data_IF_347326691200
#
_entry.id   IF_347326691200
#
_cell.length_a   1.000
_cell.length_b   1.000
_cell.length_c   1.000
_cell.angle_alpha   90.00
_cell.angle_beta   90.00
_cell.angle_gamma   90.00
#
_symmetry.space_group_name_H-M   'P 1'
#
loop_
_entity.id
_entity.type
_entity.pdbx_description
1 polymer ?
#
# COMPACT_ATOMS: atom_id res chain seq x y z
N UNK A 1 -77.80 0.51 28.14
CA UNK A 1 -77.07 0.00 27.51
C UNK A 1 -76.24 0.99 26.51
N UNK A 2 -74.98 0.42 27.31
CA UNK A 2 -73.56 0.70 27.04
C UNK A 2 -73.09 0.34 25.62
N UNK A 3 -72.42 0.67 24.74
CA UNK A 3 -71.42 0.07 23.65
C UNK A 3 -70.49 0.47 24.05
N UNK A 4 -69.28 -0.46 24.00
CA UNK A 4 -68.22 -0.44 24.52
C UNK A 4 -66.97 0.46 23.44
N UNK A 5 -66.15 1.11 24.20
CA UNK A 5 -65.27 1.85 23.07
C UNK A 5 -64.21 0.98 22.86
N UNK A 6 -63.53 0.67 21.35
CA UNK A 6 -62.71 -0.02 21.29
C UNK A 6 -61.37 0.97 21.32
N UNK A 7 -60.58 0.83 22.12
CA UNK A 7 -58.70 0.99 22.61
C UNK A 7 -58.05 0.03 21.45
N UNK A 8 -57.16 1.02 20.64
CA UNK A 8 -56.85 0.91 19.33
C UNK A 8 -55.42 0.80 20.31
N UNK A 9 -54.94 -0.28 20.43
CA UNK A 9 -53.53 -0.52 21.33
C UNK A 9 -52.51 -0.07 20.05
N UNK A 10 -51.51 0.70 20.18
CA UNK A 10 -50.86 0.99 18.64
C UNK A 10 -49.50 0.53 19.69
N UNK A 11 -49.03 -0.92 18.81
CA UNK A 11 -47.52 -1.72 18.75
C UNK A 11 -46.72 -0.51 18.50
N UNK A 12 -46.09 0.06 18.88
CA UNK A 12 -44.76 0.89 18.61
C UNK A 12 -43.59 0.05 18.34
N UNK A 13 -43.15 -0.28 16.75
CA UNK A 13 -42.24 -1.43 16.09
C UNK A 13 -41.12 -0.45 16.76
N UNK A 14 -39.92 -0.66 17.04
CA UNK A 14 -39.19 0.25 17.37
C UNK A 14 -38.01 -0.68 16.31
N UNK A 15 -37.71 0.18 15.26
CA UNK A 15 -36.64 0.01 14.51
C UNK A 15 -35.09 -0.88 15.21
N UNK A 16 -35.06 -1.57 15.92
CA UNK A 16 -33.34 -1.91 15.61
C UNK A 16 -32.57 -1.98 14.92
N UNK A 17 -31.58 -1.16 14.45
CA UNK A 17 -30.78 -0.89 13.48
C UNK A 17 -29.50 -1.93 14.14
N UNK A 18 -29.81 -3.26 13.50
CA UNK A 18 -28.80 -4.13 13.79
C UNK A 18 -27.36 -3.38 12.51
N UNK A 19 -26.50 -2.64 13.24
CA UNK A 19 -25.04 -2.86 12.31
C UNK A 19 -24.86 -4.08 12.34
N UNK A 20 -25.28 -4.75 10.97
CA UNK A 20 -24.87 -5.97 10.75
C UNK A 20 -22.89 -5.62 10.62
N UNK A 21 -21.70 -6.40 11.03
CA UNK A 21 -20.47 -6.49 10.62
C UNK A 21 -20.67 -7.42 9.21
N UNK A 22 -20.89 -6.78 8.33
CA UNK A 22 -20.13 -7.59 6.73
C UNK A 22 -19.07 -8.21 7.06
N UNK A 23 -18.85 -9.69 7.40
CA UNK A 23 -17.98 -10.57 7.40
C UNK A 23 -17.85 -10.70 5.77
N UNK A 24 -17.71 -10.21 4.94
CA UNK A 24 -16.78 -10.30 3.40
C UNK A 24 -15.88 -11.28 3.95
N UNK A 25 -15.47 -12.36 3.74
CA UNK A 25 -14.62 -13.40 3.37
C UNK A 25 -13.81 -12.69 2.51
N UNK A 26 -12.13 -12.15 3.15
CA UNK A 26 -11.79 -11.42 2.06
C UNK A 26 -11.28 -12.64 0.45
N UNK A 27 -11.08 -11.42 0.23
CA UNK A 27 -10.77 -12.65 -1.45
C UNK A 27 -9.44 -12.78 -1.32
N UNK A 28 -8.24 -14.46 -1.12
CA UNK A 28 -7.22 -14.37 -0.67
C UNK A 28 -6.71 -15.13 -2.57
N UNK A 29 -5.61 -13.99 -3.09
CA UNK A 29 -5.32 -14.41 -3.86
C UNK A 29 -3.31 -15.30 -3.72
N UNK A 30 -2.89 -15.31 -4.56
CA UNK A 30 -1.31 -15.57 -4.57
C UNK A 30 -0.44 -14.46 -5.93
N UNK A 31 0.47 -14.09 -6.04
CA UNK A 31 0.94 -14.34 -6.72
C UNK A 31 2.95 -14.62 -7.06
N UNK A 32 3.41 -14.48 -7.96
CA UNK A 32 4.45 -14.74 -8.38
C UNK A 32 5.53 -13.78 -8.67
N UNK A 33 6.21 -13.48 -7.80
CA UNK A 33 7.11 -12.39 -8.07
C UNK A 33 8.73 -13.09 -9.06
N UNK A 34 8.83 -12.51 -10.08
CA UNK A 34 10.04 -13.42 -10.71
C UNK A 34 11.23 -12.28 -10.41
N UNK A 35 12.12 -12.84 -9.83
CA UNK A 35 13.61 -12.20 -9.33
C UNK A 35 14.52 -12.45 -10.42
N UNK A 36 15.13 -10.95 -11.32
CA UNK A 36 15.98 -11.80 -11.97
C UNK A 36 17.71 -11.47 -11.47
N UNK A 37 18.42 -12.06 -12.02
CA UNK A 37 19.77 -12.02 -11.51
C UNK A 37 19.90 -10.08 -11.41
N UNK A 38 20.90 -9.92 -10.23
CA UNK A 38 21.08 -8.27 -10.06
C UNK A 38 19.49 -7.60 -9.94
N UNK A 39 18.94 -6.35 -10.24
CA UNK A 39 17.94 -6.05 -9.35
C UNK A 39 16.83 -6.16 -10.13
N UNK A 40 15.62 -6.50 -8.83
CA UNK A 40 14.57 -6.62 -9.51
C UNK A 40 13.53 -5.87 -9.00
N UNK A 41 12.51 -4.85 -9.00
CA UNK A 41 11.63 -4.13 -8.38
C UNK A 41 10.04 -4.35 -8.11
N UNK A 42 9.86 -4.43 -6.47
CA UNK A 42 8.86 -5.34 -6.27
C UNK A 42 7.75 -4.27 -5.31
N UNK A 43 6.61 -4.88 -5.04
CA UNK A 43 5.76 -4.24 -4.85
C UNK A 43 4.68 -5.13 -4.42
N UNK A 44 3.81 -4.62 -3.05
CA UNK A 44 2.72 -5.62 -2.89
C UNK A 44 1.56 -5.33 -3.62
N UNK A 45 0.95 -5.88 -4.78
CA UNK A 45 -0.63 -5.98 -4.93
C UNK A 45 -1.89 -6.62 -4.30
N UNK A 46 -1.10 -7.42 -3.38
CA UNK A 46 -1.78 -7.64 -2.18
C UNK A 46 -1.92 -7.71 -0.68
N UNK A 47 -2.92 -7.29 -0.34
CA UNK A 47 -2.64 -7.19 1.05
C UNK A 47 -2.51 -8.13 1.87
N UNK A 48 -2.12 -7.35 3.34
CA UNK A 48 -1.89 -8.07 4.44
C UNK A 48 -3.08 -8.38 5.02
N UNK A 49 -3.29 -9.07 6.20
CA UNK A 49 -4.19 -9.33 6.82
C UNK A 49 -4.91 -8.39 7.77
N UNK A 50 -6.45 -7.77 7.38
CA UNK A 50 -7.22 -7.19 7.81
C UNK A 50 -7.70 -7.91 9.47
N UNK A 51 -7.34 -6.91 10.19
CA UNK A 51 -7.69 -7.52 11.56
C UNK A 51 -8.69 -6.89 12.03
N UNK A 52 -8.93 -5.55 12.19
CA UNK A 52 -10.25 -5.04 12.29
C UNK A 52 -10.74 -3.88 11.23
N UNK A 53 -12.33 -3.38 11.41
CA UNK A 53 -13.08 -2.50 10.45
C UNK A 53 -13.55 -1.64 12.02
N UNK A 54 -13.56 -0.93 11.66
CA UNK A 54 -14.26 0.15 12.76
C UNK A 54 -14.67 1.28 11.95
N UNK A 55 -16.08 2.04 12.36
CA UNK A 55 -15.91 3.45 12.28
C UNK A 55 -14.60 4.30 13.59
N UNK A 56 -14.81 5.67 13.35
CA UNK A 56 -13.58 6.35 14.23
C UNK A 56 -14.07 8.29 14.22
N UNK A 57 -14.04 8.14 15.54
CA UNK A 57 -13.73 9.89 15.61
C UNK A 57 -12.30 10.60 15.60
N UNK A 58 -12.53 11.96 15.35
CA UNK A 58 -11.14 12.48 15.13
C UNK A 58 -11.35 13.18 16.28
N UNK A 59 -10.09 13.13 17.47
CA UNK A 59 -9.30 14.40 18.33
C UNK A 59 -9.88 16.10 17.85
N UNK A 60 -10.62 16.53 18.61
CA UNK A 60 -11.10 17.51 18.24
C UNK A 60 -9.51 18.58 18.29
N UNK A 61 -8.67 18.40 19.22
CA UNK A 61 -7.29 19.06 19.28
C UNK A 61 -6.24 18.22 18.65
N UNK A 62 -5.87 17.28 17.95
CA UNK A 62 -4.92 16.40 16.90
C UNK A 62 -5.45 15.69 16.14
N UNK A 63 -5.68 16.02 14.71
CA UNK A 63 -5.85 15.10 13.70
C UNK A 63 -5.07 13.63 13.24
N UNK A 64 -3.89 13.66 14.03
CA UNK A 64 -3.63 12.17 14.16
C UNK A 64 -4.16 11.16 15.38
N UNK A 65 -4.79 12.03 16.29
CA UNK A 65 -5.14 10.93 17.35
C UNK A 65 -6.86 10.56 17.05
N UNK A 66 -7.20 9.35 16.74
CA UNK A 66 -8.34 8.62 16.79
C UNK A 66 -9.38 7.82 17.69
N UNK A 67 -10.24 8.02 17.52
CA UNK A 67 -11.15 6.93 18.93
C UNK A 67 -11.76 6.39 18.05
N UNK A 68 -11.75 5.03 18.30
CA UNK A 68 -12.74 3.56 17.04
C UNK A 68 -13.71 3.68 17.67
N UNK A 69 -14.58 3.55 17.27
CA UNK A 69 -15.94 3.37 17.38
C UNK A 69 -16.70 2.18 17.06
N UNK A 70 -17.50 1.54 18.12
CA UNK A 70 -18.20 0.00 18.06
C UNK A 70 -18.64 -0.61 19.35
N UNK A 71 -19.91 -0.82 19.16
CA UNK A 71 -20.53 -1.76 20.71
C UNK A 71 -19.79 -3.19 20.94
N UNK A 72 -18.76 -2.78 22.08
CA UNK A 72 -18.22 -3.90 22.68
C UNK A 72 -16.95 -4.04 21.87
N UNK A 73 -16.30 -2.95 21.78
CA UNK A 73 -15.06 -2.90 20.94
C UNK A 73 -13.77 -2.35 22.43
N UNK A 74 -13.04 -3.23 22.58
CA UNK A 74 -12.67 -2.65 23.36
C UNK A 74 -10.99 -3.33 23.48
N UNK A 75 -10.15 -2.13 23.18
CA UNK A 75 -8.74 -2.40 22.55
C UNK A 75 -7.89 -2.24 24.21
N UNK A 76 -6.44 -3.03 23.91
CA UNK A 76 -5.48 -3.20 24.55
C UNK A 76 -4.27 -2.10 24.59
N UNK A 77 -3.73 -1.88 25.74
CA UNK A 77 -2.33 -1.10 25.23
C UNK A 77 -1.39 -1.61 24.30
N UNK A 78 -1.02 -0.78 23.68
CA UNK A 78 0.18 -1.35 22.45
C UNK A 78 -0.57 -2.35 21.52
N UNK A 79 -1.57 -2.49 21.29
CA UNK A 79 -2.35 -3.91 20.69
C UNK A 79 -1.91 -3.77 19.10
N UNK A 80 -2.01 -2.61 18.53
CA UNK A 80 -1.15 -2.25 17.04
C UNK A 80 -0.10 -1.34 17.01
N UNK A 81 0.86 -1.61 17.94
CA UNK A 81 2.08 -0.93 18.17
C UNK A 81 3.00 -1.53 19.51
N UNK A 82 3.10 -2.56 19.49
CA UNK A 82 3.54 -3.38 20.53
C UNK A 82 5.20 -3.53 21.38
N UNK A 83 5.72 -2.41 19.94
CA UNK A 83 7.06 -2.70 20.04
C UNK A 83 7.47 -1.37 19.05
N UNK A 84 9.04 -1.12 19.24
CA UNK A 84 9.43 0.04 18.35
C UNK A 84 9.58 0.19 16.54
N UNK A 85 8.68 -0.88 16.41
CA UNK A 85 8.81 -1.02 14.87
C UNK A 85 7.14 -1.27 14.53
N UNK A 86 6.58 -0.04 13.58
CA UNK A 86 5.26 0.27 13.26
C UNK A 86 4.68 -1.15 12.29
N UNK A 87 3.81 -1.62 13.28
CA UNK A 87 3.81 -2.80 12.38
C UNK A 87 2.54 -2.96 12.13
N UNK A 88 1.76 -1.62 12.29
CA UNK A 88 0.41 -1.91 11.49
C UNK A 88 0.03 -0.17 10.94
N UNK A 89 -1.08 -0.33 10.16
CA UNK A 89 -1.59 0.81 9.67
C UNK A 89 -3.18 0.94 9.39
N UNK A 90 -3.42 2.05 9.34
CA UNK A 90 -5.14 2.26 9.39
C UNK A 90 -5.10 2.26 7.67
N UNK A 91 -6.33 2.08 6.83
CA UNK A 91 -6.79 2.60 5.89
C UNK A 91 -8.25 2.93 5.75
N UNK A 92 -8.08 4.24 5.51
CA UNK A 92 -9.49 5.02 5.59
C UNK A 92 -10.73 4.48 3.80
N UNK A 93 -11.49 3.83 4.51
CA UNK A 93 -12.34 3.28 3.66
C UNK A 93 -13.84 3.76 3.23
N UNK A 94 -14.36 4.56 3.44
CA UNK A 94 -15.08 5.79 3.69
C UNK A 94 -14.87 6.55 2.08
N UNK A 95 -16.00 6.57 1.85
CA UNK A 95 -16.00 7.10 0.37
C UNK A 95 -15.83 8.47 0.60
N UNK A 96 -14.93 9.66 -0.18
CA UNK A 96 -14.75 11.10 0.11
C UNK A 96 -13.16 11.23 0.01
N UNK A 97 -12.56 12.25 -0.41
CA UNK A 97 -11.28 12.79 -0.05
C UNK A 97 -10.39 11.73 0.76
N UNK A 98 -10.65 11.15 1.52
CA UNK A 98 -9.28 9.93 2.66
C UNK A 98 -9.74 9.09 1.90
N UNK A 99 -10.82 8.25 1.18
CA UNK A 99 -10.57 7.09 0.69
C UNK A 99 -9.32 6.22 0.24
N UNK A 100 -8.96 4.96 0.83
CA UNK A 100 -7.84 4.37 0.23
C UNK A 100 -6.31 4.98 1.10
N UNK A 101 -6.54 5.91 1.46
CA UNK A 101 -5.25 6.56 2.33
C UNK A 101 -4.75 5.49 3.53
N UNK A 102 -3.67 5.51 3.09
CA UNK A 102 -2.90 4.62 4.69
C UNK A 102 -2.51 5.15 5.33
N UNK A 103 -2.35 5.02 6.91
CA UNK A 103 -1.65 5.53 7.90
C UNK A 103 -1.09 5.03 8.95
N UNK A 104 0.41 4.88 8.79
CA UNK A 104 1.06 3.87 10.44
C UNK A 104 0.28 4.47 11.78
N UNK A 105 0.17 3.45 12.39
CA UNK A 105 -0.26 3.84 13.65
C UNK A 105 1.08 3.66 14.51
N UNK A 106 1.19 4.79 15.21
CA UNK A 106 2.19 4.87 16.19
C UNK A 106 2.16 4.69 17.62
N UNK A 107 0.61 4.41 17.82
CA UNK A 107 0.39 4.25 19.05
C UNK A 107 -0.73 3.49 19.66
N UNK A 108 -1.39 2.55 20.47
CA UNK A 108 -2.96 2.15 21.02
C UNK A 108 -2.63 2.38 22.16
N UNK A 109 -3.72 2.98 22.71
CA UNK A 109 -4.14 2.93 24.23
C UNK A 109 -5.47 2.27 24.37
N UNK A 110 -5.26 1.76 25.46
CA UNK A 110 -7.14 1.04 26.00
C UNK A 110 -7.88 2.13 26.11
N UNK A 111 -7.28 3.56 27.01
CA UNK A 111 -7.86 4.17 27.02
C UNK A 111 -9.16 4.90 25.65
N UNK A 112 -10.12 4.89 25.89
CA UNK A 112 -11.03 5.50 24.60
C UNK A 112 -10.93 4.92 23.41
N UNK A 113 -10.71 3.52 23.12
CA UNK A 113 -10.06 2.68 21.82
C UNK A 113 -9.15 3.96 20.78
N UNK A 114 -8.25 4.39 21.47
CA UNK A 114 -7.31 5.06 21.14
C UNK A 114 -6.43 4.60 19.55
N UNK A 115 -5.92 5.38 18.91
CA UNK A 115 -5.22 5.09 18.12
C UNK A 115 -4.24 6.46 17.80
N UNK A 116 -2.96 6.60 17.80
CA UNK A 116 -2.52 7.84 17.10
C UNK A 116 -1.65 6.98 16.07
N UNK A 117 -1.65 8.00 15.08
CA UNK A 117 -1.36 8.22 13.83
C UNK A 117 -0.01 8.41 13.08
N UNK A 118 1.06 8.76 12.39
CA UNK A 118 2.13 9.07 12.26
C UNK A 118 1.65 10.01 11.95
N UNK A 119 0.95 10.20 10.86
CA UNK A 119 0.50 11.04 9.95
C UNK A 119 -1.05 12.03 9.96
N UNK A 120 -1.39 12.42 9.86
CA UNK A 120 -2.71 13.14 10.14
C UNK A 120 -3.96 12.70 9.35
N UNK A 121 -5.05 11.77 9.96
CA UNK A 121 -6.11 11.78 9.37
C UNK A 121 -6.97 13.73 7.97
N UNK A 122 -6.30 13.12 6.28
CA UNK A 122 -6.59 13.78 5.54
C UNK A 122 -7.79 14.70 6.11
N UNK A 123 -7.83 16.30 5.05
CA UNK A 123 -8.64 16.87 5.44
C UNK A 123 -9.92 16.36 4.71
N UNK A 124 -11.63 16.77 5.14
CA UNK A 124 -12.00 16.85 4.72
C UNK A 124 -12.62 15.27 4.73
N UNK A 125 -12.11 14.18 5.78
CA UNK A 125 -12.66 13.18 6.58
C UNK A 125 -12.99 13.90 7.83
N UNK A 126 -14.33 13.33 7.92
CA UNK A 126 -15.16 13.81 9.09
C UNK A 126 -15.17 12.59 10.13
N UNK A 127 -15.88 13.00 11.40
CA UNK A 127 -16.18 11.88 12.70
C UNK A 127 -17.44 10.80 12.22
N UNK A 128 -17.43 9.67 12.33
CA UNK A 128 -18.05 8.38 11.55
C UNK A 128 -17.78 8.12 10.41
N UNK A 129 -16.71 8.58 9.89
CA UNK A 129 -15.58 7.63 9.22
C UNK A 129 -15.29 6.38 9.18
N UNK A 130 -15.43 5.16 8.47
CA UNK A 130 -15.13 3.88 8.08
C UNK A 130 -13.20 3.51 8.27
N UNK A 131 -12.47 2.92 9.00
CA UNK A 131 -11.39 2.29 8.87
C UNK A 131 -10.94 0.71 8.72
N UNK A 132 -10.12 0.32 7.69
CA UNK A 132 -9.30 -1.16 8.47
C UNK A 132 -8.11 -0.72 9.25
N UNK A 133 -7.88 -1.62 9.48
CA UNK A 133 -6.34 -1.91 10.61
C UNK A 133 -5.42 -3.24 9.60
N UNK A 134 -4.70 -3.24 8.99
CA UNK A 134 -3.75 -3.75 8.46
C UNK A 134 -2.56 -4.16 9.31
N UNK A 135 -2.35 -5.56 9.63
CA UNK A 135 -1.00 -5.98 10.36
C UNK A 135 -0.09 -5.75 8.75
N UNK A 136 0.51 -4.80 9.14
CA UNK A 136 1.67 -4.96 7.86
C UNK A 136 2.88 -6.43 7.79
N UNK A 137 3.21 -6.35 6.63
CA UNK A 137 4.01 -7.64 6.19
C UNK A 137 5.41 -7.15 6.93
N UNK A 138 6.09 -8.46 7.18
CA UNK A 138 7.22 -8.37 7.61
C UNK A 138 8.40 -8.89 6.87
N UNK A 139 9.82 -8.70 6.77
CA UNK A 139 10.67 -9.92 6.27
C UNK A 139 10.15 -10.81 6.45
N UNK A 140 9.51 -11.55 7.44
CA UNK A 140 9.46 -13.30 7.95
C UNK A 140 8.03 -13.64 7.00
N UNK A 141 6.82 -12.31 7.04
CA UNK A 141 5.81 -13.13 6.94
C UNK A 141 6.24 -13.36 4.84
N UNK A 142 7.12 -12.48 4.39
CA UNK A 142 7.16 -12.52 3.07
C UNK A 142 8.22 -13.64 2.28
N UNK A 143 9.34 -13.39 2.89
CA UNK A 143 10.60 -14.57 2.82
C UNK A 143 10.89 -15.12 3.53
N UNK A 144 9.84 -15.56 4.96
CA UNK A 144 10.13 -16.53 5.82
C UNK A 144 10.85 -15.95 7.22
N UNK A 145 10.53 -16.35 8.07
CA UNK A 145 11.56 -16.56 9.40
C UNK A 145 12.36 -16.80 9.61
N UNK A 146 13.33 -17.85 8.38
CA UNK A 146 13.94 -18.39 8.37
C UNK A 146 14.30 -18.91 6.71
N UNK A 147 14.34 -17.86 5.91
CA UNK A 147 14.24 -17.64 4.43
C UNK A 147 13.61 -19.11 3.57
N UNK A 148 12.45 -19.09 3.94
CA UNK A 148 12.01 -20.38 3.26
C UNK A 148 11.49 -19.85 1.70
N UNK A 149 11.64 -18.60 1.49
CA UNK A 149 11.27 -17.59 -0.12
C UNK A 149 12.68 -18.17 -0.93
N UNK A 150 14.04 -18.75 -0.24
CA UNK A 150 14.97 -18.61 -0.50
C UNK A 150 15.86 -18.65 -1.27
N UNK A 151 16.00 -17.17 -1.13
CA UNK A 151 16.85 -16.16 -0.80
C UNK A 151 18.28 -16.61 -1.15
N UNK A 152 19.49 -16.15 -1.34
CA UNK A 152 20.98 -16.79 -1.44
C UNK A 152 21.36 -15.63 0.01
N UNK A 153 21.31 -16.33 1.02
CA UNK A 153 22.16 -16.88 2.20
C UNK A 153 23.64 -17.11 2.00
N UNK A 154 24.30 -15.49 3.27
CA UNK A 154 25.88 -16.00 3.36
C UNK A 154 25.97 -15.25 4.82
N UNK A 155 27.21 -15.58 5.40
CA UNK A 155 28.01 -14.64 6.64
C UNK A 155 27.81 -13.03 6.46
N UNK A 156 27.76 -12.71 4.93
CA UNK A 156 27.57 -11.21 4.74
C UNK A 156 26.43 -10.89 3.59
N UNK A 157 26.66 -9.64 3.63
CA UNK A 157 25.53 -8.82 2.63
C UNK A 157 26.41 -8.76 0.70
N UNK A 158 27.69 -8.61 0.85
CA UNK A 158 28.18 -9.01 -0.20
C UNK A 158 28.14 -10.43 -1.01
N UNK A 159 27.53 -11.43 -0.25
CA UNK A 159 27.52 -12.53 -0.91
C UNK A 159 26.27 -12.89 -0.94
N UNK A 160 25.23 -12.50 -0.24
CA UNK A 160 23.52 -12.74 -0.29
C UNK A 160 23.04 -11.98 -1.03
N UNK A 161 21.08 -12.51 -1.09
CA UNK A 161 20.72 -11.18 -2.27
C UNK A 161 20.68 -10.58 -0.72
N UNK A 162 20.00 -9.14 -1.21
CA UNK A 162 19.62 -8.08 -0.58
C UNK A 162 18.25 -7.39 -0.66
N UNK A 163 17.46 -7.11 0.18
CA UNK A 163 16.46 -6.25 0.18
C UNK A 163 16.77 -4.85 0.24
N UNK A 164 16.42 -3.98 -0.49
CA UNK A 164 16.90 -2.79 -0.59
C UNK A 164 15.03 -1.89 -0.06
N UNK A 165 15.21 -0.98 0.99
CA UNK A 165 13.95 -0.61 1.29
C UNK A 165 14.11 0.82 1.63
N UNK A 166 13.26 1.21 0.47
CA UNK A 166 13.10 3.00 0.24
C UNK A 166 13.13 4.00 2.13
N UNK A 167 14.09 4.52 2.50
CA UNK A 167 13.85 5.19 4.04
C UNK A 167 14.19 6.49 3.68
N UNK A 168 13.44 7.21 2.46
CA UNK A 168 13.28 8.21 2.30
C UNK A 168 14.67 9.55 1.38
N UNK A 169 15.69 8.59 1.73
CA UNK A 169 16.90 9.77 1.24
C UNK A 169 17.91 8.37 0.36
N UNK A 170 18.09 7.20 1.39
CA UNK A 170 18.44 6.12 0.00
C UNK A 170 17.68 4.71 0.85
N UNK A 171 18.02 3.39 0.77
CA UNK A 171 17.79 2.27 1.02
C UNK A 171 18.32 1.63 2.39
N UNK A 172 17.42 1.02 3.47
CA UNK A 172 17.74 0.47 4.19
C UNK A 172 17.67 -1.21 3.18
N UNK A 173 19.03 -1.81 4.07
CA UNK A 173 19.46 -3.15 3.20
C UNK A 173 19.62 -4.24 4.17
N UNK A 174 18.95 -5.40 3.81
CA UNK A 174 18.55 -6.24 4.44
C UNK A 174 19.03 -7.87 3.45
N UNK A 175 19.49 -8.77 4.54
CA UNK A 175 19.96 -9.90 4.05
C UNK A 175 19.82 -11.17 5.13
N UNK A 176 19.11 -12.05 4.62
CA UNK A 176 19.40 -13.27 5.61
C UNK A 176 21.05 -13.84 5.59
N UNK A 177 21.03 -13.70 7.18
CA UNK A 177 22.47 -14.47 7.95
C UNK A 177 22.20 -15.49 7.50
N UNK A 178 23.34 -16.50 6.96
CA UNK A 178 23.34 -17.84 7.17
C UNK A 178 24.35 -18.22 8.62
N UNK A 179 24.89 -17.58 9.27
CA UNK A 179 26.25 -17.92 10.41
C UNK A 179 26.84 -16.92 10.92
N UNK A 180 28.20 -17.43 11.24
CA UNK A 180 29.38 -16.56 11.55
C UNK A 180 29.04 -15.76 13.22
N UNK A 181 29.51 -14.46 13.11
CA UNK A 181 30.02 -13.77 14.03
C UNK A 181 28.64 -12.80 14.59
N UNK A 182 27.60 -13.16 13.65
CA UNK A 182 26.22 -12.22 13.12
C UNK A 182 25.07 -13.27 13.47
N UNK A 183 25.43 -14.70 13.77
CA UNK A 183 24.72 -15.78 13.92
C UNK A 183 23.47 -15.69 12.43
N UNK A 184 22.31 -16.41 13.10
CA UNK A 184 21.47 -16.97 11.84
C UNK A 184 20.28 -16.00 12.03
N UNK A 185 19.79 -15.56 10.94
CA UNK A 185 18.54 -14.91 10.89
C UNK A 185 18.47 -13.53 9.89
N UNK A 186 17.68 -12.06 9.54
CA UNK A 186 17.44 -11.73 9.06
C UNK A 186 18.43 -10.45 9.74
N UNK A 187 19.21 -9.83 9.04
CA UNK A 187 20.02 -8.86 9.43
C UNK A 187 20.32 -7.22 8.18
N UNK A 188 20.50 -6.43 9.21
CA UNK A 188 20.67 -5.28 8.23
C UNK A 188 21.88 -5.00 8.26
N UNK A 189 22.49 -4.25 6.90
CA UNK A 189 24.27 -4.13 6.34
C UNK A 189 23.93 -3.12 7.42
N UNK A 190 25.43 -2.87 8.44
CA UNK A 190 25.66 -2.34 9.38
C UNK A 190 24.78 -2.48 10.81
N UNK A 191 23.91 -2.92 11.01
CA UNK A 191 23.00 -3.22 11.87
C UNK A 191 23.38 -3.73 13.15
N UNK A 192 24.75 -4.53 13.23
CA UNK A 192 24.97 -5.51 13.92
C UNK A 192 24.40 -7.28 13.99
N UNK A 193 23.97 -7.45 15.38
CA UNK A 193 23.65 -8.86 15.07
C UNK A 193 21.94 -8.79 15.33
N UNK A 194 21.59 -7.90 15.51
CA UNK A 194 19.49 -7.65 16.16
C UNK A 194 18.92 -8.21 14.80
N UNK A 195 17.71 -8.86 15.12
CA UNK A 195 17.00 -10.01 14.01
C UNK A 195 16.23 -8.58 13.55
N UNK A 196 16.19 -8.59 12.04
CA UNK A 196 15.17 -8.05 11.70
C UNK A 196 14.25 -8.79 10.85
N UNK A 197 14.01 -9.36 11.13
CA UNK A 197 12.66 -10.71 10.71
C UNK A 197 10.99 -9.44 10.91
N UNK A 198 11.03 -9.02 11.83
CA UNK A 198 9.85 -8.40 11.81
C UNK A 198 9.98 -6.77 11.86
N UNK A 199 10.80 -6.17 10.63
CA UNK A 199 10.90 -5.32 9.70
C UNK A 199 9.89 -5.07 8.79
N UNK A 200 9.04 -4.08 8.94
CA UNK A 200 7.24 -4.00 8.55
C UNK A 200 7.71 -2.97 6.77
N UNK A 201 7.17 -4.02 6.15
CA UNK A 201 7.44 -3.71 4.48
C UNK A 201 5.85 -2.67 4.17
N UNK A 202 6.09 -1.70 3.37
CA UNK A 202 4.88 -0.72 3.14
C UNK A 202 3.95 -1.19 2.36
N UNK A 203 2.95 -1.78 2.16
CA UNK A 203 1.24 -1.82 1.80
C UNK A 203 1.84 -1.06 0.49
N UNK A 204 1.95 0.06 -0.11
CA UNK A 204 1.87 1.10 -1.40
C UNK A 204 2.99 1.22 -1.88
N UNK A 205 3.94 0.77 -1.22
CA UNK A 205 5.53 1.12 -1.32
C UNK A 205 6.06 0.23 -2.25
N UNK A 206 7.54 0.45 -2.96
CA UNK A 206 8.10 -0.29 -4.08
C UNK A 206 9.41 -0.48 -3.37
N UNK A 207 10.10 -1.76 -3.08
CA UNK A 207 11.43 -2.10 -3.04
C UNK A 207 11.92 -2.30 -3.90
N UNK A 208 13.53 -2.58 -3.89
CA UNK A 208 13.88 -3.35 -4.80
C UNK A 208 14.92 -4.69 -4.01
N UNK A 209 14.99 -6.00 -4.90
CA UNK A 209 15.74 -7.19 -4.11
C UNK A 209 17.01 -7.19 -5.52
N UNK A 210 18.08 -6.84 -5.18
CA UNK A 210 19.46 -7.30 -6.04
C UNK A 210 19.70 -9.10 -5.04
N UNK A 211 19.19 -10.13 -6.44
CA UNK A 211 19.22 -11.35 -6.27
C UNK A 211 20.91 -11.43 -6.67
N UNK A 212 21.40 -12.90 -6.25
CA UNK A 212 22.65 -12.87 -6.86
C UNK A 212 22.04 -14.42 -8.34
N UNK A 213 20.74 -14.88 -8.26
CA UNK A 213 20.21 -15.60 -9.00
C UNK A 213 18.68 -15.45 -9.12
N UNK A 214 18.81 -15.28 -10.44
CA UNK A 214 17.19 -15.60 -10.81
C UNK A 214 16.32 -16.61 -9.91
N UNK A 215 15.04 -16.11 -9.39
CA UNK A 215 14.65 -16.62 -8.46
C UNK A 215 13.23 -16.36 -8.47
N UNK A 216 12.03 -17.21 -8.29
CA UNK A 216 10.57 -16.97 -7.86
C UNK A 216 9.92 -16.91 -6.53
N UNK A 217 9.54 -15.90 -5.92
CA UNK A 217 8.79 -15.97 -4.89
C UNK A 217 7.63 -15.89 -5.02
N UNK A 218 6.83 -16.90 -4.14
CA UNK A 218 5.58 -17.02 -3.68
C UNK A 218 5.08 -16.47 -2.71
N UNK A 219 3.86 -15.80 -2.65
CA UNK A 219 3.48 -14.63 -2.12
C UNK A 219 1.95 -14.58 -2.33
N UNK A 220 1.26 -14.50 -0.80
CA UNK A 220 0.04 -15.14 -0.41
C UNK A 220 -0.71 -14.08 0.31
N UNK A 221 -1.71 -13.64 -0.06
CA UNK A 221 -2.70 -12.13 0.59
C UNK A 221 -4.15 -12.18 -0.13
N UNK A 222 -4.67 -11.00 0.71
CA UNK A 222 -5.84 -10.52 0.28
C UNK A 222 -5.90 -9.52 -1.09
N UNK A 223 -6.87 -9.83 -1.77
CA UNK A 223 -6.98 -8.86 -3.22
C UNK A 223 -7.23 -7.62 -2.60
N UNK A 224 -6.88 -6.74 -3.02
CA UNK A 224 -7.78 -5.03 -2.39
C UNK A 224 -8.69 -4.84 -3.62
N UNK A 225 -9.59 -3.95 -3.53
CA UNK A 225 -11.03 -3.66 -4.47
C UNK A 225 -10.44 -2.24 -4.31
N UNK A 226 -10.97 -1.21 -5.15
CA UNK A 226 -11.37 -0.05 -4.94
C UNK A 226 -9.95 0.68 -4.77
N UNK A 227 -9.79 2.44 -4.84
CA UNK A 227 -9.23 3.48 -4.58
C UNK A 227 -8.13 2.60 -3.31
N UNK A 228 -6.63 3.19 -3.99
CA UNK A 228 -5.22 3.49 -3.30
C UNK A 228 -4.87 4.64 -3.17
N UNK A 229 -4.65 5.09 -2.22
CA UNK A 229 -4.38 6.67 -2.11
C UNK A 229 -2.59 6.58 -1.83
N UNK A 230 -1.40 7.24 -2.83
CA UNK A 230 0.33 6.95 -2.89
C UNK A 230 0.19 8.33 -2.46
N UNK A 231 0.86 8.96 -1.47
CA UNK A 231 1.50 9.91 -1.69
C UNK A 231 2.82 10.17 -2.15
N UNK A 232 3.03 10.68 -3.01
CA UNK A 232 4.16 11.33 -3.77
C UNK A 232 4.76 12.76 -2.96
N UNK A 233 6.27 12.45 -2.70
CA UNK A 233 6.84 13.42 -2.36
C UNK A 233 7.59 13.63 -3.55
N UNK A 234 8.28 14.93 -3.41
CA UNK A 234 9.16 15.78 -4.43
C UNK A 234 10.44 14.48 -4.75
N UNK A 235 11.49 14.36 -5.78
CA UNK A 235 11.96 13.94 -6.67
C UNK A 235 11.98 11.72 -6.55
N UNK A 236 12.23 10.93 -6.08
CA UNK A 236 12.06 9.61 -6.10
C UNK A 236 11.05 8.99 -5.52
N UNK A 237 10.17 8.19 -5.79
CA UNK A 237 8.68 7.51 -4.95
C UNK A 237 8.79 5.85 -5.77
N UNK A 238 9.09 5.19 -4.88
CA UNK A 238 8.97 4.11 -5.32
C UNK A 238 7.35 3.38 -4.77
N UNK A 239 6.80 3.24 -5.92
CA UNK A 239 5.42 2.63 -5.93
C UNK A 239 4.87 1.27 -6.49
N UNK A 240 4.57 0.64 -5.64
CA UNK A 240 3.83 -0.74 -5.80
C UNK A 240 2.44 -0.76 -6.92
N UNK A 241 3.04 -1.41 -8.17
CA UNK A 241 2.01 -1.34 -9.18
C UNK A 241 0.91 -2.97 -8.17
N UNK A 242 -0.51 -1.99 -8.42
CA UNK A 242 -1.11 -2.56 -7.41
C UNK A 242 -1.98 -3.31 -8.47
N UNK A 243 -2.02 -4.32 -9.76
CA UNK A 243 -2.93 -4.81 -10.74
C UNK A 243 -3.33 -5.74 -10.80
N UNK A 244 -5.10 -5.90 -11.01
CA UNK A 244 -5.37 -4.86 -12.16
C UNK A 244 -6.62 -4.88 -12.55
N UNK A 245 -7.14 -3.34 -13.10
CA UNK A 245 -8.63 -2.56 -12.82
C UNK A 245 -9.29 -3.55 -14.25
N UNK A 246 -10.71 -3.94 -13.52
CA UNK A 246 -11.84 -4.24 -14.74
C UNK A 246 -12.24 -2.90 -14.79
N UNK A 247 -12.43 -2.27 -15.89
CA UNK A 247 -13.64 -0.88 -16.26
C UNK A 247 -14.79 -1.55 -15.66
N UNK A 248 -15.08 -2.65 -16.07
CA UNK A 248 -16.71 -3.31 -15.97
C UNK A 248 -16.75 -4.57 -15.13
N UNK A 249 -16.67 -4.60 -14.12
CA UNK A 249 -16.83 -4.78 -12.86
C UNK A 249 -17.02 -6.57 -12.77
N UNK A 250 -16.58 -7.15 -13.83
CA UNK A 250 -16.63 -8.93 -13.75
C UNK A 250 -15.16 -9.63 -14.58
N UNK A 251 -14.68 -10.61 -13.61
CA UNK A 251 -13.26 -10.81 -14.19
C UNK A 251 -11.86 -10.29 -13.80
N UNK A 252 -11.24 -10.95 -14.11
CA UNK A 252 -9.78 -10.96 -14.38
C UNK A 252 -9.36 -9.62 -15.53
N UNK A 253 -9.10 -8.90 -15.15
CA UNK A 253 -8.43 -7.14 -16.42
C UNK A 253 -8.52 -8.24 -17.47
N UNK A 254 -8.64 -8.10 -18.99
CA UNK A 254 -8.17 -8.30 -20.05
C UNK A 254 -7.12 -7.38 -20.84
N UNK A 255 -6.71 -6.34 -20.25
CA UNK A 255 -6.41 -4.54 -20.96
C UNK A 255 -5.35 -5.06 -20.32
N UNK A 256 -4.81 -5.25 -19.14
CA UNK A 256 -3.67 -4.65 -18.24
C UNK A 256 -3.50 -3.65 -17.56
N UNK A 257 -2.26 -3.62 -16.96
CA UNK A 257 -2.27 -1.68 -16.52
C UNK A 257 -1.13 -1.52 -17.22
N UNK A 258 -1.62 -0.30 -18.61
CA UNK A 258 -1.04 0.17 -19.31
C UNK A 258 -0.12 1.55 -18.50
N UNK A 259 0.09 2.44 -19.28
CA UNK A 259 0.06 4.37 -18.87
C UNK A 259 -1.40 4.58 -19.14
N UNK A 260 -1.57 4.40 -20.66
CA UNK A 260 -2.61 5.21 -20.83
C UNK A 260 -4.12 4.39 -20.38
N UNK A 261 -4.07 3.45 -19.66
CA UNK A 261 -4.91 3.75 -18.49
C UNK A 261 -5.31 3.40 -17.31
N UNK A 262 -3.43 3.60 -16.74
CA UNK A 262 -3.50 3.31 -15.61
C UNK A 262 -3.98 4.48 -15.01
N UNK A 263 -4.42 5.96 -14.52
CA UNK A 263 -4.69 7.18 -14.38
C UNK A 263 -3.97 7.92 -13.65
N UNK A 264 -2.74 7.59 -13.75
CA UNK A 264 -1.65 8.35 -13.52
C UNK A 264 -1.74 9.44 -14.16
N UNK A 265 -1.80 9.76 -14.84
CA UNK A 265 -1.59 11.54 -15.84
C UNK A 265 -2.80 12.27 -14.59
N UNK A 266 -3.70 11.72 -13.76
CA UNK A 266 -4.36 12.24 -13.11
C UNK A 266 -3.57 13.07 -11.75
N UNK A 267 -2.82 12.27 -11.03
CA UNK A 267 -2.85 12.72 -10.10
C UNK A 267 -0.39 12.92 -10.59
N UNK A 268 -0.27 12.95 -12.11
CA UNK A 268 1.15 13.69 -12.37
C UNK A 268 1.01 14.80 -12.93
N UNK A 269 1.89 15.96 -12.71
CA UNK A 269 2.22 16.65 -13.20
C UNK A 269 2.88 16.32 -14.47
N UNK A 270 1.90 17.01 -15.67
CA UNK A 270 2.14 16.82 -17.38
C UNK A 270 2.51 18.40 -17.61
N UNK A 271 3.78 17.76 -18.54
CA UNK A 271 4.16 19.01 -19.43
C UNK A 271 4.68 19.08 -21.06
N UNK A 272 4.94 20.19 -21.69
CA UNK A 272 5.03 20.03 -23.41
C UNK A 272 6.52 19.47 -23.60
N UNK A 273 7.43 19.14 -22.63
CA UNK A 273 8.25 18.84 -22.54
C UNK A 273 8.74 17.49 -21.32
N UNK A 274 9.53 16.92 -21.51
CA UNK A 274 9.94 15.40 -20.37
C UNK A 274 10.54 16.22 -19.80
N UNK A 275 11.25 17.78 -19.54
CA UNK A 275 12.08 18.80 -18.39
C UNK A 275 11.16 19.45 -17.29
N UNK A 276 9.77 19.26 -17.83
CA UNK A 276 8.54 20.02 -17.15
C UNK A 276 7.97 18.96 -16.72
N UNK A 277 7.64 17.99 -16.85
CA UNK A 277 6.86 17.01 -16.40
C UNK A 277 7.04 15.90 -15.29
N UNK A 278 6.16 15.64 -14.43
CA UNK A 278 6.82 14.16 -13.89
C UNK A 278 7.35 13.13 -14.88
N UNK A 279 8.31 12.20 -14.16
CA UNK A 279 8.51 10.83 -14.77
C UNK A 279 7.88 9.55 -14.21
N UNK A 280 7.13 8.80 -14.90
CA UNK A 280 7.40 7.47 -14.56
C UNK A 280 8.61 6.90 -15.55
N UNK A 281 9.56 6.30 -14.88
CA UNK A 281 10.99 5.36 -14.51
C UNK A 281 10.22 3.47 -14.54
N UNK A 282 10.61 3.02 -15.63
CA UNK A 282 10.83 1.48 -15.92
C UNK A 282 11.98 1.00 -15.73
N UNK A 283 12.23 0.28 -15.05
CA UNK A 283 13.19 -0.54 -15.52
C UNK A 283 13.26 -1.74 -16.17
N UNK A 284 14.83 -1.35 -17.10
CA UNK A 284 14.74 -2.20 -18.50
C UNK A 284 15.78 -3.57 -18.39
N UNK A 285 16.21 -3.54 -17.24
CA UNK A 285 17.20 -4.43 -17.02
C UNK A 285 18.58 -3.98 -16.80
N UNK A 286 18.95 -2.91 -17.58
CA UNK A 286 19.94 -1.83 -17.43
C UNK A 286 20.31 -0.42 -17.12
N UNK A 287 19.06 -0.04 -17.18
CA UNK A 287 18.72 1.12 -16.70
C UNK A 287 16.89 1.22 -16.59
N UNK A 288 16.97 2.68 -17.00
CA UNK A 288 15.52 3.56 -16.99
C UNK A 288 14.89 3.62 -18.29
N UNK A 289 13.55 3.26 -18.64
CA UNK A 289 12.69 4.12 -20.32
C UNK A 289 12.03 5.21 -19.05
N UNK A 290 12.16 6.01 -19.48
CA UNK A 290 11.35 6.86 -18.69
C UNK A 290 10.54 8.28 -19.70
N UNK A 291 9.03 7.39 -18.93
CA UNK A 291 7.90 8.24 -19.81
C UNK A 291 7.38 9.64 -18.72
N UNK A 292 6.59 10.40 -19.34
CA UNK A 292 5.44 11.10 -19.36
C UNK A 292 4.75 11.48 -20.12
N UNK A 293 3.55 12.25 -19.21
CA UNK A 293 2.49 12.80 -19.89
C UNK A 293 2.87 14.32 -20.75
N UNK A 294 2.52 14.53 -21.93
CA UNK A 294 3.04 15.63 -22.36
C UNK A 294 1.08 16.48 -22.43
N UNK A 295 1.18 17.09 -22.50
CA UNK A 295 0.12 18.45 -22.28
C UNK A 295 -0.13 19.34 -23.23
N UNK A 296 0.72 18.91 -24.40
CA UNK A 296 1.14 19.53 -25.52
C UNK A 296 1.86 19.97 -26.82
N UNK A 297 1.91 21.01 -26.85
CA UNK A 297 3.16 21.58 -27.82
C UNK A 297 3.22 20.60 -29.11
N UNK A 298 4.78 20.42 -29.71
CA UNK A 298 5.39 19.57 -30.87
C UNK A 298 5.10 17.90 -30.29
N UNK A 299 4.82 17.72 -29.54
CA UNK A 299 4.70 16.13 -28.84
C UNK A 299 3.39 16.01 -28.93
N UNK A 300 2.17 16.94 -28.64
CA UNK A 300 0.87 16.77 -28.86
C UNK A 300 0.47 16.28 -27.17
N UNK A 301 -0.98 16.18 -27.16
CA UNK A 301 -1.55 15.52 -25.84
C UNK A 301 -0.92 13.96 -25.89
N UNK A 302 -0.32 13.38 -24.42
CA UNK A 302 -0.61 11.72 -24.16
C UNK A 302 1.37 11.62 -23.60
N UNK A 303 0.70 10.05 -23.67
CA UNK A 303 1.55 9.86 -23.19
C UNK A 303 2.91 9.36 -24.34
N UNK A 304 4.23 10.00 -23.66
CA UNK A 304 5.53 10.00 -24.70
C UNK A 304 6.49 9.74 -23.50
N UNK A 305 7.69 9.04 -24.61
CA UNK A 305 9.34 8.43 -23.97
C UNK A 305 10.44 9.98 -24.09
N UNK A 306 10.88 9.48 -22.91
CA UNK A 306 11.91 10.61 -22.97
C UNK A 306 12.96 10.37 -24.61
N UNK A 307 13.56 11.51 -25.12
CA UNK A 307 14.08 10.94 -26.32
C UNK A 307 13.25 10.63 -27.55
N UNK A 308 11.99 10.58 -27.17
CA UNK A 308 11.09 10.18 -28.50
C UNK A 308 9.50 10.64 -28.18
N UNK A 309 9.22 11.73 -28.62
CA UNK A 309 8.20 12.50 -28.23
C UNK A 309 7.10 12.19 -29.40
N UNK A 310 7.47 11.88 -30.63
CA UNK A 310 6.57 11.66 -31.37
C UNK A 310 6.10 10.32 -31.69
N UNK A 311 6.01 9.23 -30.67
CA UNK A 311 5.64 8.45 -30.60
C UNK A 311 4.70 8.25 -29.28
N UNK A 312 3.38 8.10 -29.52
CA UNK A 312 2.62 7.58 -28.20
C UNK A 312 2.68 6.57 -27.44
N UNK A 313 2.88 6.44 -26.24
CA UNK A 313 3.40 5.45 -25.50
C UNK A 313 2.18 4.83 -24.63
N UNK A 314 0.59 5.10 -24.54
CA UNK A 314 -0.10 4.99 -24.22
C UNK A 314 -0.23 3.07 -23.84
N UNK A 315 0.27 2.46 -25.04
CA UNK A 315 0.40 0.97 -24.71
C UNK A 315 1.42 0.46 -23.63
N UNK A 316 2.42 0.87 -23.57
CA UNK A 316 3.45 0.45 -22.63
C UNK A 316 2.93 0.14 -21.13
N UNK A 317 2.85 -1.52 -21.26
CA UNK A 317 2.67 -1.76 -19.91
C UNK A 317 3.56 -1.66 -18.69
N UNK A 318 2.59 -1.56 -17.52
CA UNK A 318 3.56 -1.02 -16.30
C UNK A 318 3.69 -2.62 -15.44
N UNK A 319 5.04 -2.36 -15.14
CA UNK A 319 5.75 -4.11 -14.51
C UNK A 319 4.87 -4.23 -13.83
N UNK A 320 4.94 -5.50 -13.27
CA UNK A 320 4.69 -6.08 -12.04
C UNK A 320 5.15 -5.95 -11.09
N UNK A 321 5.22 -5.73 -10.11
CA UNK A 321 5.93 -5.48 -8.57
C UNK A 321 5.88 -4.17 -8.30
N UNK A 322 6.28 -3.13 -8.85
CA UNK A 322 6.62 -2.05 -8.72
C UNK A 322 7.35 -1.04 -10.17
N UNK A 323 7.58 -0.28 -9.93
CA UNK A 323 8.30 1.24 -10.76
C UNK A 323 8.33 2.80 -9.97
N UNK A 324 9.02 3.67 -10.75
CA UNK A 324 9.44 4.74 -9.67
C UNK A 324 8.49 6.11 -10.60
N UNK A 325 8.49 7.01 -9.88
CA UNK A 325 8.14 7.69 -10.05
C UNK A 325 8.84 9.08 -9.50
N UNK A 326 9.32 9.94 -10.72
CA UNK A 326 10.39 10.93 -10.52
C UNK A 326 9.14 12.31 -10.05
N UNK A 327 9.10 12.91 -9.03
CA UNK A 327 8.20 13.72 -9.19
C UNK A 327 8.74 15.48 -9.07
N UNK A 328 8.75 15.85 -9.76
CA UNK A 328 9.43 17.37 -10.17
C UNK A 328 8.43 18.58 -9.46
N UNK A 329 7.28 18.31 -9.34
CA UNK A 329 6.14 19.01 -8.73
C UNK A 329 6.37 19.14 -6.83
N UNK A 330 5.49 19.82 -6.28
CA UNK A 330 4.96 19.59 -5.09
C UNK A 330 4.72 18.03 -4.46
N UNK A 331 4.90 17.88 -3.41
CA UNK A 331 3.85 16.61 -2.72
C UNK A 331 2.64 16.74 -3.44
N UNK A 332 2.23 15.65 -3.68
CA UNK A 332 0.52 15.21 -4.03
C UNK A 332 0.07 13.82 -3.53
N UNK A 333 -1.05 13.42 -3.92
CA UNK A 333 -1.49 12.20 -3.82
C UNK A 333 -2.05 11.46 -4.84
N UNK A 334 -1.36 10.46 -5.08
CA UNK A 334 -2.09 9.97 -6.41
C UNK A 334 -2.98 8.16 -6.12
N UNK A 335 -4.47 8.65 -7.09
CA UNK A 335 -5.19 7.89 -6.98
C UNK A 335 -5.00 6.79 -7.45
N UNK A 336 -4.75 5.70 -7.11
CA UNK A 336 -4.89 4.22 -7.64
C UNK A 336 -6.47 3.27 -7.70
N UNK A 337 -6.89 3.20 -8.78
CA UNK A 337 -7.94 2.33 -8.62
C UNK A 337 -7.77 1.20 -9.01
N UNK A 338 -8.10 0.07 -8.15
CA UNK A 338 -7.77 -1.08 -8.65
C UNK A 338 -9.29 -2.29 -9.37
N UNK A 339 -9.99 -1.56 -9.26
CA UNK A 339 -11.69 -2.26 -9.58
C UNK A 339 -12.32 -2.38 -8.18
N UNK A 340 -13.69 -3.10 -8.76
CA UNK A 340 -14.32 -3.97 -7.58
C UNK A 340 -14.14 -5.37 -8.44
N UNK A 341 -14.39 -6.43 -7.74
CA UNK A 341 -14.68 -7.94 -7.64
C UNK A 341 -15.75 -8.52 -7.08
#
# INVERSE_FOLDING_TARGET
MTRPLSKLLGCLLGFANMVHAEVTSPIVGFMKLHLQEETSFMGFALLPVMELQAAFNISGSDRKVVFLQGSGLTLTDGQFSPGPLATHAVEIVSAGSGQGVTRVISQTLAAGNQLTLAEEVPAGVGDGASLKIWRLWTLADVFGGTNNAGLTSAETPEQSDLILLPNGASFDRYFYCSGGAQGTGWRKQGGGTADMAEVPLPITGGMAIRARSAKTILLVGQVKPGNTQVSLQTGHNYVANLCPVNASGTGASSLGRKLGNSGLEQGLTGGTASSLADLVLLWNGTGYDQYYFSTGGLAGNGWRKVGDAATSQADVALPDGAFIILRRGAPTTLVLNQGSF
#
